data_IF_152773510183
#
_entry.id   IF_152773510183
#
_cell.length_a   1.000
_cell.length_b   1.000
_cell.length_c   1.000
_cell.angle_alpha   90.00
_cell.angle_beta   90.00
_cell.angle_gamma   90.00
#
_symmetry.space_group_name_H-M   'P 1'
#
loop_
_entity.id
_entity.type
_entity.pdbx_description
1 polymer ?
#
# COMPACT_ATOMS: atom_id res chain seq x y z
N UNK A 1 -23.25 5.21 -20.06
CA UNK A 1 -23.41 6.56 -19.17
C UNK A 1 -22.46 7.69 -19.03
N UNK A 2 -22.37 9.02 -19.94
CA UNK A 2 -21.48 9.98 -19.32
C UNK A 2 -21.61 10.33 -17.90
N UNK A 3 -19.61 10.22 -17.79
CA UNK A 3 -19.27 10.39 -16.82
C UNK A 3 -19.71 11.82 -16.17
N UNK A 4 -20.63 12.49 -15.32
CA UNK A 4 -20.61 13.73 -15.61
C UNK A 4 -20.13 14.60 -14.45
N UNK A 5 -20.13 15.34 -14.38
CA UNK A 5 -19.14 16.63 -13.28
C UNK A 5 -19.56 16.28 -12.24
N UNK A 6 -21.16 16.65 -12.13
CA UNK A 6 -21.76 16.02 -10.93
C UNK A 6 -22.05 14.94 -9.98
N UNK A 7 -21.30 13.86 -10.57
CA UNK A 7 -20.79 12.63 -9.90
C UNK A 7 -19.65 13.26 -9.27
N UNK A 8 -18.55 13.57 -10.24
CA UNK A 8 -16.73 14.24 -9.21
C UNK A 8 -16.88 14.94 -8.10
N UNK A 9 -18.45 15.76 -8.60
CA UNK A 9 -18.48 17.09 -7.16
C UNK A 9 -19.14 16.09 -6.26
N UNK A 10 -19.61 15.72 -5.67
CA UNK A 10 -20.30 14.46 -4.92
C UNK A 10 -19.12 13.64 -4.46
N UNK A 11 -18.61 13.35 -5.07
CA UNK A 11 -17.05 12.22 -4.27
C UNK A 11 -16.28 13.47 -3.76
N UNK A 12 -16.04 14.71 -4.67
CA UNK A 12 -14.90 15.45 -3.95
C UNK A 12 -15.42 15.98 -2.65
N UNK A 13 -16.59 16.57 -2.59
CA UNK A 13 -17.68 17.18 -1.27
C UNK A 13 -17.41 15.87 -0.25
N UNK A 14 -17.45 14.56 -0.83
CA UNK A 14 -17.60 13.79 0.42
C UNK A 14 -16.51 13.68 0.62
N UNK A 15 -14.91 14.05 0.53
CA UNK A 15 -13.81 13.71 0.83
C UNK A 15 -13.21 14.86 1.42
N UNK A 16 -13.57 15.85 0.65
CA UNK A 16 -12.91 17.12 1.04
C UNK A 16 -13.56 17.92 2.37
N UNK A 17 -14.75 17.98 2.30
CA UNK A 17 -16.10 18.39 2.97
C UNK A 17 -15.77 19.81 2.49
N UNK A 18 -15.87 21.44 3.36
CA UNK A 18 -15.56 22.64 2.99
C UNK A 18 -14.25 22.86 2.30
N UNK A 19 -13.41 21.79 2.59
CA UNK A 19 -11.41 22.18 2.41
C UNK A 19 -11.33 21.28 0.61
N UNK A 20 -12.62 21.14 0.10
CA UNK A 20 -12.53 20.85 -1.12
C UNK A 20 -11.87 21.59 -1.98
N UNK A 21 -10.45 21.12 -2.17
CA UNK A 21 -9.73 21.51 -3.46
C UNK A 21 -9.82 20.69 -4.61
N UNK A 22 -9.06 20.91 -5.97
CA UNK A 22 -8.74 19.89 -7.17
C UNK A 22 -8.24 18.76 -6.85
N UNK A 23 -6.98 18.75 -5.95
CA UNK A 23 -6.57 16.88 -5.34
C UNK A 23 -8.34 16.17 -5.27
N UNK A 24 -9.10 16.53 -4.68
CA UNK A 24 -10.54 16.37 -4.55
C UNK A 24 -10.96 16.06 -5.34
N UNK A 25 -10.96 16.54 -6.23
CA UNK A 25 -11.76 16.60 -7.51
C UNK A 25 -10.80 15.23 -8.47
N UNK A 26 -9.68 15.61 -8.19
CA UNK A 26 -8.68 14.35 -9.19
C UNK A 26 -9.35 13.02 -7.86
N UNK A 27 -9.67 12.58 -6.97
CA UNK A 27 -10.29 11.64 -6.48
C UNK A 27 -11.60 11.11 -6.96
N UNK A 28 -12.65 12.28 -7.36
CA UNK A 28 -13.80 11.95 -7.65
C UNK A 28 -13.50 11.42 -9.34
N UNK A 29 -12.80 12.32 -9.95
CA UNK A 29 -12.65 11.44 -11.80
C UNK A 29 -12.73 10.61 -11.91
N UNK A 30 -11.63 9.82 -10.49
CA UNK A 30 -10.86 8.45 -10.25
C UNK A 30 -11.84 7.55 -10.23
N UNK A 31 -13.30 8.02 -9.41
CA UNK A 31 -14.18 7.42 -8.61
C UNK A 31 -15.58 7.35 -10.00
N UNK A 32 -15.50 8.53 -10.76
CA UNK A 32 -16.75 8.42 -11.98
C UNK A 32 -15.84 8.20 -13.26
N UNK A 33 -15.04 8.08 -13.42
CA UNK A 33 -13.98 8.13 -14.33
C UNK A 33 -13.91 6.27 -14.70
N UNK A 34 -14.52 5.84 -16.37
CA UNK A 34 -14.33 4.32 -15.98
C UNK A 34 -12.80 4.46 -17.10
N UNK A 35 -12.65 5.36 -17.82
CA UNK A 35 -11.24 5.41 -18.37
C UNK A 35 -10.01 6.23 -17.56
N UNK A 36 -10.53 7.01 -17.31
CA UNK A 36 -9.43 7.23 -15.47
C UNK A 36 -9.29 6.89 -14.87
N UNK A 37 -9.60 6.06 -14.39
CA UNK A 37 -9.58 4.89 -13.50
C UNK A 37 -8.47 3.46 -14.64
N UNK A 38 -9.35 3.53 -16.03
CA UNK A 38 -7.82 2.42 -16.18
C UNK A 38 -6.66 3.22 -16.41
N UNK A 39 -6.37 4.42 -16.86
CA UNK A 39 -4.83 4.96 -16.96
C UNK A 39 -4.14 5.29 -15.80
N UNK A 40 -5.10 5.71 -14.80
CA UNK A 40 -4.42 5.99 -13.23
C UNK A 40 -4.06 4.17 -12.59
N UNK A 41 -4.47 3.46 -12.98
CA UNK A 41 -4.12 1.79 -12.48
C UNK A 41 -3.26 1.68 -13.77
N UNK A 42 -2.50 2.13 -14.26
CA UNK A 42 -1.64 1.56 -15.23
C UNK A 42 -0.01 2.38 -14.39
N UNK A 43 -0.74 3.00 -13.62
CA UNK A 43 0.39 3.76 -12.52
C UNK A 43 0.23 3.25 -11.09
N UNK A 44 -0.50 2.28 -11.02
CA UNK A 44 -1.46 1.81 -9.61
C UNK A 44 -1.33 2.76 -9.12
N UNK A 45 -2.08 4.13 -9.26
CA UNK A 45 -2.80 5.11 -8.33
C UNK A 45 -4.42 4.61 -8.63
N UNK A 46 -4.50 4.07 -7.44
CA UNK A 46 -5.70 3.17 -7.34
C UNK A 46 -6.54 4.40 -5.89
N UNK A 47 -8.32 4.26 -5.74
CA UNK A 47 -8.79 5.08 -5.39
C UNK A 47 -8.13 4.96 -3.53
N UNK A 48 -7.58 3.34 -2.80
CA UNK A 48 -6.89 3.50 -2.05
C UNK A 48 -5.61 4.25 -2.08
N UNK A 49 -5.01 4.26 -3.01
CA UNK A 49 -3.70 4.73 -3.13
C UNK A 49 -3.62 6.26 -2.83
N UNK A 50 -4.94 7.01 -3.15
CA UNK A 50 -5.27 8.53 -3.28
C UNK A 50 -5.84 8.54 -2.36
N UNK A 51 -6.59 8.03 -1.76
CA UNK A 51 -7.27 8.11 0.09
C UNK A 51 -5.97 7.80 0.87
N UNK A 52 -4.84 7.13 0.46
CA UNK A 52 -3.81 7.37 1.87
C UNK A 52 -3.43 8.59 1.28
N UNK A 53 -2.43 8.72 0.51
CA UNK A 53 -2.11 9.97 -0.15
C UNK A 53 -2.71 11.17 0.54
N UNK A 54 -3.92 11.20 0.18
CA UNK A 54 -4.66 12.45 0.56
C UNK A 54 -4.81 12.28 2.05
N UNK A 55 -5.12 11.77 2.88
CA UNK A 55 -5.02 11.77 4.33
C UNK A 55 -3.60 12.18 4.89
N UNK A 56 -2.99 11.14 4.59
CA UNK A 56 -1.49 11.01 5.44
C UNK A 56 -1.25 13.36 5.00
N UNK A 57 -1.88 13.59 4.50
CA UNK A 57 -1.08 15.07 4.23
C UNK A 57 -1.98 15.86 3.97
N UNK A 58 -3.29 16.26 4.50
CA UNK A 58 -4.44 16.76 4.91
C UNK A 58 -4.09 18.20 4.92
N UNK A 59 -3.61 18.55 5.73
CA UNK A 59 -2.85 20.07 5.65
C UNK A 59 -2.47 20.69 4.48
N UNK A 60 -1.74 20.06 3.71
CA UNK A 60 -1.24 20.15 2.14
C UNK A 60 -2.52 20.61 1.30
N UNK A 61 -3.20 20.06 1.32
CA UNK A 61 -4.46 19.84 0.73
C UNK A 61 -5.91 20.91 0.81
N UNK A 62 -5.37 21.71 2.54
CA UNK A 62 -6.41 21.98 3.36
C UNK A 62 -6.49 23.57 2.31
N UNK A 63 -5.17 23.89 1.39
CA UNK A 63 -5.19 25.36 1.00
C UNK A 63 -6.40 25.13 -0.21
N UNK A 64 -7.48 25.77 -0.19
CA UNK A 64 -8.39 25.58 -1.64
C UNK A 64 -7.52 25.91 -2.90
N UNK A 65 -7.25 25.57 -3.32
CA UNK A 65 -7.54 26.12 -5.20
C UNK A 65 -8.80 26.37 -5.73
N UNK A 66 -8.70 26.89 -6.71
CA UNK A 66 -9.51 27.29 -6.96
C UNK A 66 -10.60 26.41 -8.19
N UNK A 67 -11.28 25.49 -7.19
CA UNK A 67 -12.35 24.27 -7.56
C UNK A 67 -13.01 25.15 -9.09
N UNK A 68 -14.21 26.54 -8.44
CA UNK A 68 -15.11 26.75 -9.63
C UNK A 68 -14.08 27.30 -10.78
N UNK A 69 -13.03 28.35 -10.67
CA UNK A 69 -12.40 28.15 -11.99
C UNK A 69 -11.95 27.14 -12.69
N UNK A 70 -11.50 25.80 -12.37
CA UNK A 70 -11.23 24.59 -12.77
C UNK A 70 -12.29 24.11 -13.39
N UNK A 71 -13.41 23.91 -12.88
CA UNK A 71 -14.51 23.47 -13.70
C UNK A 71 -15.02 24.22 -14.75
N UNK A 72 -14.99 25.60 -14.69
CA UNK A 72 -15.17 26.90 -15.60
C UNK A 72 -14.77 26.61 -17.10
N UNK A 73 -13.13 26.48 -16.70
CA UNK A 73 -12.05 26.29 -17.53
C UNK A 73 -12.27 24.93 -18.41
N UNK A 74 -12.82 24.01 -17.61
CA UNK A 74 -13.04 22.93 -18.47
C UNK A 74 -14.65 23.22 -19.28
N UNK A 75 -15.13 23.32 -18.95
CA UNK A 75 -16.66 23.84 -20.05
C UNK A 75 -16.41 24.62 -20.97
N UNK A 76 -15.50 25.85 -20.68
CA UNK A 76 -15.20 26.85 -21.69
C UNK A 76 -14.49 26.22 -22.94
N UNK A 77 -13.59 25.03 -22.49
CA UNK A 77 -12.99 24.66 -23.26
C UNK A 77 -13.66 23.03 -24.33
N UNK A 78 -14.82 22.30 -23.37
CA UNK A 78 -15.56 21.27 -23.55
C UNK A 78 -16.88 21.34 -23.88
N UNK A 79 -17.32 22.83 -23.27
CA UNK A 79 -19.04 23.13 -23.05
C UNK A 79 -19.15 22.24 -21.43
N UNK A 80 -19.85 20.61 -21.87
CA UNK A 80 -20.10 19.58 -20.51
C UNK A 80 -18.97 18.85 -20.65
N UNK A 81 -17.56 18.75 -20.15
CA UNK A 81 -16.94 18.21 -20.01
C UNK A 81 -16.91 16.66 -19.24
N UNK A 82 -16.42 16.19 -19.76
CA UNK A 82 -16.25 14.30 -18.99
C UNK A 82 -15.14 14.51 -18.00
N UNK A 83 -15.59 13.27 -17.30
CA UNK A 83 -14.34 12.85 -16.13
C UNK A 83 -12.93 12.93 -16.52
N UNK A 84 -12.87 12.33 -17.68
CA UNK A 84 -11.14 12.64 -18.27
C UNK A 84 -11.14 13.86 -19.10
N UNK A 85 -11.87 14.62 -19.68
CA UNK A 85 -11.54 16.40 -19.70
C UNK A 85 -10.99 17.13 -19.01
N UNK A 86 -12.03 16.85 -18.07
CA UNK A 86 -11.67 17.81 -16.51
C UNK A 86 -10.30 17.16 -16.05
N UNK A 87 -9.78 15.90 -16.03
CA UNK A 87 -8.97 15.17 -15.37
C UNK A 87 -7.99 16.46 -16.15
N UNK A 88 -7.82 16.01 -17.60
CA UNK A 88 -6.87 16.99 -18.33
C UNK A 88 -6.88 18.06 -18.14
N UNK A 89 -7.93 18.79 -18.43
CA UNK A 89 -7.36 20.50 -17.72
C UNK A 89 -7.28 20.63 -16.47
N UNK A 90 -7.74 19.90 -15.27
CA UNK A 90 -6.60 19.87 -13.96
C UNK A 90 -5.34 19.78 -14.01
N UNK A 91 -4.93 18.82 -14.99
CA UNK A 91 -3.35 18.34 -15.18
C UNK A 91 -2.71 19.65 -16.10
N UNK A 92 -3.52 20.09 -16.48
CA UNK A 92 -2.73 21.61 -17.62
C UNK A 92 -2.73 22.64 -16.64
N UNK A 93 -3.13 22.96 -15.51
CA UNK A 93 -2.89 24.44 -14.63
C UNK A 93 -1.74 23.60 -13.70
N UNK A 94 -1.11 24.84 -13.50
CA UNK A 94 0.15 24.46 -12.90
C UNK A 94 -0.34 24.95 -11.42
N UNK A 95 -1.23 25.26 -11.44
CA UNK A 95 -1.70 26.03 -9.87
C UNK A 95 -2.71 24.82 -9.11
N UNK A 96 -3.23 23.56 -9.79
CA UNK A 96 -3.51 22.36 -9.23
C UNK A 96 -3.06 21.51 -8.48
N UNK A 97 -3.50 21.67 -7.46
CA UNK A 97 -2.80 20.29 -6.84
C UNK A 97 -3.43 19.13 -7.34
N UNK A 98 -4.21 18.82 -8.05
CA UNK A 98 -4.01 17.34 -8.69
C UNK A 98 -2.87 16.72 -9.32
N UNK A 99 -2.42 17.64 -10.36
CA UNK A 99 -1.00 17.32 -10.81
C UNK A 99 -0.20 16.48 -9.60
N UNK A 100 -0.04 17.63 -8.76
CA UNK A 100 1.18 17.45 -7.07
C UNK A 100 0.41 15.85 -6.55
N UNK A 101 -0.73 15.65 -6.10
CA UNK A 101 -1.22 14.63 -5.92
C UNK A 101 -0.71 13.29 -6.81
N UNK A 102 -1.26 13.79 -7.77
CA UNK A 102 -0.97 12.01 -8.37
C UNK A 102 1.10 11.86 -8.57
N UNK A 103 1.83 13.37 -8.44
CA UNK A 103 3.24 12.92 -7.88
C UNK A 103 3.54 12.27 -6.64
N UNK A 104 2.69 12.63 -5.89
CA UNK A 104 2.71 11.99 -4.62
C UNK A 104 2.37 10.73 -4.68
N UNK A 105 1.10 10.03 -5.53
CA UNK A 105 0.97 8.34 -5.45
C UNK A 105 2.16 8.02 -6.30
N UNK A 106 3.41 8.62 -6.94
CA UNK A 106 4.35 7.98 -7.53
C UNK A 106 3.71 7.71 -9.27
N UNK A 107 3.10 8.72 -9.92
CA UNK A 107 2.63 8.83 -10.96
C UNK A 107 3.40 9.58 -11.58
N UNK A 108 3.63 9.61 -12.85
CA UNK A 108 4.11 10.27 -13.64
C UNK A 108 2.81 11.17 -14.49
N UNK A 109 2.78 12.70 -13.90
CA UNK A 109 1.45 12.98 -14.76
C UNK A 109 1.55 13.30 -16.11
N UNK A 110 2.73 13.58 -16.68
CA UNK A 110 2.74 13.98 -18.32
C UNK A 110 2.29 12.69 -18.71
N UNK A 111 2.79 11.43 -18.46
CA UNK A 111 2.62 10.23 -18.92
C UNK A 111 0.99 9.67 -18.99
N UNK A 112 0.28 10.24 -17.79
CA UNK A 112 -0.98 10.45 -17.51
C UNK A 112 -2.03 11.15 -18.12
N UNK A 113 -1.45 12.54 -18.86
CA UNK A 113 -2.19 13.63 -19.61
C UNK A 113 -2.22 12.68 -20.64
N UNK A 114 -0.71 12.34 -21.36
CA UNK A 114 -0.51 11.88 -23.01
C UNK A 114 -1.39 10.96 -22.87
N UNK A 115 -1.65 9.59 -21.84
CA UNK A 115 -2.83 8.98 -22.07
C UNK A 115 -4.13 9.00 -22.35
N UNK A 116 -4.91 10.47 -21.41
CA UNK A 116 -5.75 11.03 -21.24
C UNK A 116 -6.20 11.59 -22.71
N UNK A 117 -5.34 12.53 -22.92
CA UNK A 117 -5.40 12.96 -24.53
C UNK A 117 -5.40 11.66 -25.80
N UNK A 118 -4.81 10.86 -25.74
CA UNK A 118 -4.74 9.98 -26.82
C UNK A 118 -5.66 8.82 -27.52
N UNK A 119 -6.05 9.06 -26.71
CA UNK A 119 -7.12 7.16 -26.68
C UNK A 119 -6.15 6.03 -25.57
N UNK A 120 -5.32 5.63 -25.73
CA UNK A 120 -3.95 5.22 -25.06
C UNK A 120 -4.16 4.72 -24.22
N UNK A 121 -4.68 3.46 -23.28
CA UNK A 121 -3.95 2.87 -22.03
C UNK A 121 -2.69 2.78 -21.96
N UNK A 122 -1.78 3.26 -20.92
CA UNK A 122 -0.33 2.88 -20.69
C UNK A 122 0.08 1.61 -20.32
N UNK A 123 0.82 1.11 -20.62
CA UNK A 123 1.59 0.04 -20.22
C UNK A 123 2.00 0.02 -18.96
N UNK A 124 1.46 -1.18 -17.53
CA UNK A 124 1.85 -0.88 -16.89
C UNK A 124 3.79 -1.27 -16.60
N UNK A 125 4.07 -0.46 -15.84
CA UNK A 125 5.23 -0.71 -15.53
C UNK A 125 5.24 -1.60 -14.08
N UNK A 126 5.79 -2.37 -13.95
CA UNK A 126 6.07 -3.47 -12.51
C UNK A 126 6.93 -3.21 -12.03
N UNK A 127 6.71 -2.90 -10.46
CA UNK A 127 7.56 -2.35 -9.50
C UNK A 127 7.67 -3.33 -8.37
N UNK A 128 7.28 -4.27 -8.45
CA UNK A 128 7.48 -5.26 -7.62
C UNK A 128 7.60 -6.71 -8.42
N UNK A 129 8.48 -7.67 -7.88
CA UNK A 129 9.05 -8.89 -8.40
C UNK A 129 7.39 -9.66 -8.21
N UNK A 130 7.48 -10.87 -9.28
CA UNK A 130 6.61 -11.50 -9.84
C UNK A 130 5.43 -11.90 -8.45
N UNK A 131 6.31 -12.82 -7.93
CA UNK A 131 5.86 -13.23 -6.44
C UNK A 131 5.59 -12.18 -5.94
N UNK A 132 5.77 -11.02 -5.55
CA UNK A 132 4.81 -9.71 -4.88
C UNK A 132 3.75 -9.22 -5.36
N UNK A 133 3.11 -9.81 -6.47
CA UNK A 133 2.35 -8.66 -7.52
C UNK A 133 1.09 -9.12 -6.57
N UNK A 134 0.78 -10.06 -5.70
CA UNK A 134 -0.32 -10.43 -5.37
C UNK A 134 -0.50 -9.52 -3.76
N UNK A 135 0.70 -9.33 -3.35
CA UNK A 135 0.69 -8.56 -1.84
C UNK A 135 0.52 -7.08 -2.14
N UNK A 136 1.09 -6.56 -3.27
CA UNK A 136 1.10 -5.21 -3.65
C UNK A 136 -0.23 -4.98 -3.77
N UNK A 137 -1.23 -6.23 -4.86
CA UNK A 137 -2.41 -5.99 -5.21
C UNK A 137 -3.28 -5.76 -4.00
N UNK A 138 -3.21 -6.43 -3.05
CA UNK A 138 -3.59 -6.07 -1.43
C UNK A 138 -3.28 -4.91 -1.05
N UNK A 139 -2.04 -3.98 -1.07
CA UNK A 139 -1.92 -2.91 -0.70
C UNK A 139 -2.69 -2.15 -1.19
N UNK A 140 -2.70 -1.83 -2.55
CA UNK A 140 -2.97 -0.58 -3.18
C UNK A 140 -4.39 -0.92 -3.35
N UNK A 141 -5.61 -2.29 -3.26
CA UNK A 141 -7.36 -2.47 -2.94
C UNK A 141 -7.62 -3.14 -4.29
N UNK A 142 -6.51 -3.37 -5.29
CA UNK A 142 -7.18 -4.08 -6.14
C UNK A 142 -7.75 -5.69 -5.70
N UNK A 143 -6.97 -6.17 -4.86
CA UNK A 143 -7.48 -7.34 -4.29
C UNK A 143 -7.84 -7.18 -3.01
N UNK A 144 -8.60 -7.63 -2.05
CA UNK A 144 -9.39 -7.53 -0.52
C UNK A 144 -9.09 -8.94 -0.23
N UNK A 145 -8.36 -8.82 1.22
CA UNK A 145 -8.09 -9.78 2.36
C UNK A 145 -9.70 -10.15 2.57
N UNK A 146 -10.24 -11.56 1.92
CA UNK A 146 -11.57 -12.53 2.09
C UNK A 146 -11.12 -12.60 3.67
N UNK A 147 -11.76 -12.13 4.63
CA UNK A 147 -12.16 -12.70 6.08
C UNK A 147 -12.55 -14.11 6.55
N UNK A 148 -12.06 -14.51 7.60
CA UNK A 148 -12.47 -15.92 7.96
C UNK A 148 -13.64 -15.95 8.14
N UNK A 149 -14.47 -16.19 7.17
CA UNK A 149 -16.30 -16.02 8.48
C UNK A 149 -17.11 -15.01 8.34
N UNK A 150 -17.79 -14.85 9.09
CA UNK A 150 -19.46 -14.20 9.09
C UNK A 150 -18.61 -12.77 10.32
N UNK A 151 -18.18 -13.86 11.48
CA UNK A 151 -17.76 -12.96 12.49
C UNK A 151 -16.27 -12.11 12.04
N UNK A 152 -15.55 -12.44 11.48
CA UNK A 152 -14.65 -11.60 10.65
C UNK A 152 -14.76 -10.56 9.71
N UNK A 153 -16.30 -10.62 9.09
CA UNK A 153 -16.80 -9.75 8.34
C UNK A 153 -17.57 -8.62 8.68
N UNK A 154 -17.97 -8.95 10.21
CA UNK A 154 -18.39 -7.85 11.07
C UNK A 154 -17.68 -6.92 11.66
N UNK A 155 -16.57 -7.36 12.66
CA UNK A 155 -15.55 -6.85 12.83
C UNK A 155 -14.76 -5.54 11.43
N UNK A 156 -14.83 -6.45 10.11
CA UNK A 156 -14.42 -6.16 9.18
C UNK A 156 -15.04 -4.78 8.72
N UNK A 157 -16.35 -5.03 8.91
CA UNK A 157 -17.55 -4.06 8.04
C UNK A 157 -17.92 -2.71 8.93
N UNK A 158 -17.26 -2.63 9.85
CA UNK A 158 -17.01 -1.23 10.72
C UNK A 158 -15.91 -0.07 10.26
N UNK A 159 -14.66 -1.26 10.42
CA UNK A 159 -13.72 -0.42 9.65
C UNK A 159 -13.33 -0.55 8.23
N UNK A 160 -14.52 -0.94 7.13
CA UNK A 160 -13.78 -1.39 5.98
C UNK A 160 -13.93 -0.34 5.23
N UNK A 161 -14.00 0.55 5.73
CA UNK A 161 -13.82 2.13 4.77
C UNK A 161 -12.10 2.16 4.90
N UNK A 162 -11.42 1.69 4.16
CA UNK A 162 -10.33 2.20 3.87
C UNK A 162 -8.93 1.99 4.38
N UNK A 163 -9.13 1.13 5.47
CA UNK A 163 -7.62 0.72 5.82
C UNK A 163 -6.76 0.92 5.11
N UNK A 164 -4.87 1.75 5.10
CA UNK A 164 -4.36 1.62 4.62
C UNK A 164 -3.53 0.39 4.90
N UNK A 165 -3.41 -0.87 5.00
CA UNK A 165 -2.58 -1.20 5.58
C UNK A 165 -0.92 -1.39 5.60
N UNK A 166 -0.93 0.12 4.70
CA UNK A 166 0.75 0.01 5.21
C UNK A 166 1.21 0.99 6.15
N UNK A 167 0.19 1.21 6.91
CA UNK A 167 0.39 2.13 8.57
C UNK A 167 -0.05 1.09 9.52
N UNK A 168 -0.08 0.05 9.14
CA UNK A 168 -0.13 -1.04 10.24
C UNK A 168 0.71 -2.36 9.57
N UNK A 169 1.41 -2.33 9.61
CA UNK A 169 2.54 -3.75 9.35
C UNK A 169 2.43 -4.71 10.22
N UNK A 170 2.16 -4.63 11.21
CA UNK A 170 2.21 -5.77 12.17
C UNK A 170 0.53 -6.87 11.60
N UNK A 171 -0.19 -6.11 11.47
CA UNK A 171 -1.97 -6.36 10.86
C UNK A 171 -1.22 -7.13 9.88
N UNK A 172 -1.31 -6.15 8.79
CA UNK A 172 -1.30 -7.03 7.25
C UNK A 172 0.17 -7.79 6.96
N UNK A 173 1.19 -7.88 7.64
CA UNK A 173 1.26 -9.35 8.12
C UNK A 173 1.55 -10.04 8.50
N UNK A 174 0.08 -9.99 9.42
CA UNK A 174 -0.73 -11.13 9.82
C UNK A 174 -1.59 -11.66 9.18
N UNK A 175 -2.32 -10.77 8.36
CA UNK A 175 -3.18 -11.15 7.27
C UNK A 175 -2.71 -11.75 6.03
N UNK A 176 -1.36 -11.37 5.55
CA UNK A 176 -0.36 -12.30 4.41
C UNK A 176 -0.13 -13.75 5.24
N UNK A 177 0.48 -13.84 6.33
CA UNK A 177 0.68 -15.24 6.94
C UNK A 177 -0.39 -15.79 6.95
N UNK A 178 -1.62 -15.47 7.06
CA UNK A 178 -2.74 -16.15 6.82
C UNK A 178 -2.50 -16.92 5.57
N UNK A 179 -2.74 -15.70 4.39
CA UNK A 179 -3.04 -16.01 2.97
C UNK A 179 -1.38 -17.37 2.80
N UNK A 180 -0.28 -17.53 3.04
CA UNK A 180 0.79 -18.44 2.71
C UNK A 180 0.13 -19.64 3.62
N UNK A 181 -0.02 -19.00 5.46
CA UNK A 181 -0.77 -20.58 5.44
C UNK A 181 -2.15 -21.50 5.15
N UNK A 182 -3.05 -20.77 4.20
CA UNK A 182 -3.96 -21.07 3.56
C UNK A 182 -3.39 -21.74 2.02
N UNK A 183 -2.37 -21.01 2.01
CA UNK A 183 -1.70 -21.75 0.51
C UNK A 183 -1.29 -22.84 0.36
N UNK A 184 -0.29 -23.10 2.01
CA UNK A 184 -0.20 -24.53 2.13
C UNK A 184 -0.75 -25.09 2.62
N UNK A 185 -2.14 -25.06 3.27
CA UNK A 185 -3.16 -25.80 3.65
C UNK A 185 -2.69 -26.41 5.05
N UNK A 186 -2.71 -25.64 5.71
CA UNK A 186 -2.09 -25.94 7.18
C UNK A 186 -2.45 -24.61 8.11
N UNK A 187 -1.67 -24.67 9.44
CA UNK A 187 -2.49 -23.79 10.68
C UNK A 187 -1.01 -22.56 9.91
N UNK A 188 -1.54 -21.36 10.73
CA UNK A 188 -0.33 -20.23 10.52
C UNK A 188 0.50 -20.65 11.56
N UNK A 189 1.90 -20.31 11.09
CA UNK A 189 3.35 -20.74 11.55
C UNK A 189 3.71 -19.57 11.89
N UNK A 190 4.96 -19.31 12.96
CA UNK A 190 6.06 -18.30 12.88
C UNK A 190 6.77 -17.87 11.80
N UNK A 191 6.76 -18.95 11.15
CA UNK A 191 7.63 -18.28 9.69
C UNK A 191 6.89 -17.83 8.97
N UNK A 192 5.49 -18.32 8.66
CA UNK A 192 5.01 -17.18 7.86
C UNK A 192 4.37 -15.95 8.33
N UNK A 193 4.35 -15.91 9.52
CA UNK A 193 4.74 -13.98 10.18
C UNK A 193 5.78 -13.39 9.83
N UNK A 194 6.81 -13.75 9.91
CA UNK A 194 8.77 -13.56 9.61
C UNK A 194 8.28 -13.36 8.06
N UNK A 195 7.98 -14.37 7.13
CA UNK A 195 8.17 -14.33 5.79
C UNK A 195 7.39 -13.29 5.13
N UNK A 196 6.11 -12.89 5.79
CA UNK A 196 5.05 -11.89 5.28
C UNK A 196 5.37 -10.70 5.47
N UNK A 197 5.81 -10.00 6.79
CA UNK A 197 7.05 -8.90 7.18
C UNK A 197 7.66 -8.56 6.32
N UNK A 198 8.70 -9.46 5.70
CA UNK A 198 9.77 -8.75 4.78
C UNK A 198 8.95 -8.83 3.41
N UNK A 199 7.91 -9.64 3.14
CA UNK A 199 7.29 -9.31 1.73
C UNK A 199 6.53 -8.13 1.57
N UNK A 200 6.01 -8.30 2.73
CA UNK A 200 4.98 -6.51 2.75
C UNK A 200 5.93 -5.14 3.01
N UNK A 201 7.24 -5.72 3.52
CA UNK A 201 8.15 -4.28 3.51
C UNK A 201 8.96 -3.69 2.49
N UNK A 202 8.94 -5.27 1.52
CA UNK A 202 9.60 -4.99 0.06
C UNK A 202 8.43 -4.48 -0.97
N UNK A 203 7.51 -4.44 -0.75
CA UNK A 203 6.64 -3.98 -1.22
C UNK A 203 6.24 -2.12 -0.87
N UNK A 204 6.54 -2.20 0.42
CA UNK A 204 6.25 -1.16 1.14
C UNK A 204 7.75 0.00 0.35
N UNK A 205 8.98 -0.46 0.39
CA UNK A 205 9.54 0.25 -0.07
C UNK A 205 9.62 0.43 -1.71
N UNK A 206 8.82 -0.36 -2.36
CA UNK A 206 8.15 0.42 -3.71
C UNK A 206 7.41 1.68 -3.78
N UNK A 207 6.25 1.39 -2.36
CA UNK A 207 5.24 2.36 -2.59
C UNK A 207 5.64 3.41 -1.32
N UNK A 208 6.94 4.11 -1.28
CA UNK A 208 6.91 4.86 0.08
C UNK A 208 6.19 5.63 0.18
N UNK A 209 5.11 6.17 -0.63
CA UNK A 209 4.46 7.52 -0.08
C UNK A 209 2.92 6.70 0.39
N UNK A 210 2.98 5.55 0.66
CA UNK A 210 1.71 4.72 1.21
C UNK A 210 1.81 4.36 2.61
N UNK A 211 2.74 4.10 3.23
CA UNK A 211 2.75 4.35 4.92
C UNK A 211 3.58 5.73 5.50
N UNK A 212 3.02 7.06 4.84
CA UNK A 212 3.47 8.07 5.32
C UNK A 212 4.22 8.47 6.67
N UNK A 213 3.72 9.01 7.86
CA UNK A 213 4.29 9.20 8.91
C UNK A 213 4.41 7.59 9.23
N UNK A 214 3.96 6.50 9.29
CA UNK A 214 4.29 5.27 9.62
C UNK A 214 5.36 4.29 9.33
N UNK A 215 6.10 5.00 8.65
CA UNK A 215 7.57 4.64 7.77
C UNK A 215 8.70 4.17 9.35
N UNK A 216 8.95 4.70 9.98
CA UNK A 216 9.47 3.90 11.13
C UNK A 216 8.49 2.72 12.11
N UNK A 217 7.68 2.42 11.55
CA UNK A 217 7.13 0.55 12.21
C UNK A 217 7.91 0.24 11.32
N UNK A 218 8.25 0.35 10.71
CA UNK A 218 8.93 -0.82 10.01
C UNK A 218 10.41 -1.02 9.85
N UNK A 219 11.14 -0.44 11.39
CA UNK A 219 12.70 -0.29 11.06
C UNK A 219 12.92 -1.70 11.84
N UNK A 220 12.13 -2.43 12.55
CA UNK A 220 12.34 -4.11 13.13
C UNK A 220 12.47 -4.87 11.65
N UNK A 221 11.32 -4.84 10.35
CA UNK A 221 12.45 -5.68 9.63
C UNK A 221 12.91 -5.20 8.94
N UNK A 222 13.15 -3.89 8.57
CA UNK A 222 14.77 -3.06 8.15
C UNK A 222 15.91 -3.72 8.53
N UNK A 223 15.76 -3.73 9.86
CA UNK A 223 16.93 -4.15 10.21
C UNK A 223 17.55 -5.44 10.43
N UNK A 224 16.74 -6.06 10.07
CA UNK A 224 16.57 -7.81 9.27
C UNK A 224 16.89 -8.31 7.96
N UNK A 225 16.90 -7.20 7.66
CA UNK A 225 17.14 -6.66 5.69
C UNK A 225 18.45 -6.08 5.32
N UNK A 226 18.61 -5.71 6.18
CA UNK A 226 20.42 -5.05 6.58
C UNK A 226 21.41 -5.59 7.04
N UNK A 227 20.96 -7.21 7.75
CA UNK A 227 21.94 -8.15 7.92
C UNK A 227 21.58 -9.54 7.21
N UNK A 228 21.09 -9.05 6.06
CA UNK A 228 20.48 -10.13 4.45
C UNK A 228 19.47 -10.96 4.86
N UNK A 229 18.72 -10.97 6.03
CA UNK A 229 17.14 -12.03 5.65
C UNK A 229 16.14 -11.52 4.78
N UNK A 230 16.05 -12.21 3.85
CA UNK A 230 15.29 -12.14 2.11
C UNK A 230 13.93 -13.22 2.87
N UNK A 231 12.89 -12.96 2.42
CA UNK A 231 11.55 -13.83 2.13
C UNK A 231 12.16 -14.92 1.03
N UNK A 232 12.65 -14.79 0.25
CA UNK A 232 13.06 -15.74 -0.58
C UNK A 232 13.69 -17.02 0.14
N UNK A 233 14.79 -16.72 0.70
CA UNK A 233 15.36 -17.44 1.19
C UNK A 233 14.32 -18.13 2.67
N UNK A 234 13.41 -17.71 3.41
CA UNK A 234 12.59 -18.24 4.43
C UNK A 234 11.56 -19.15 3.31
N UNK A 235 11.35 -19.13 1.87
CA UNK A 235 10.19 -19.52 1.46
C UNK A 235 11.14 -21.28 1.31
N UNK A 236 11.97 -21.71 1.03
CA UNK A 236 13.21 -22.58 0.95
C UNK A 236 13.23 -23.34 2.19
N UNK A 237 13.11 -23.06 3.41
CA UNK A 237 13.46 -23.13 4.53
C UNK A 237 12.67 -24.42 5.59
N UNK A 238 13.24 -25.52 5.47
CA UNK A 238 12.36 -26.61 6.52
C UNK A 238 12.87 -26.24 8.01
N UNK A 239 12.01 -25.78 8.58
CA UNK A 239 12.14 -25.23 10.05
C UNK A 239 11.84 -26.65 11.28
N UNK A 240 11.51 -27.56 10.64
CA UNK A 240 11.63 -28.76 10.88
C UNK A 240 10.49 -29.13 12.06
N UNK A 241 10.88 -29.12 13.06
CA UNK A 241 9.16 -28.90 14.53
C UNK A 241 8.56 -28.20 14.13
N UNK A 242 7.68 -27.96 14.93
CA UNK A 242 6.13 -27.38 14.87
C UNK A 242 6.65 -26.22 15.52
N UNK A 243 5.45 -25.06 15.53
CA UNK A 243 5.63 -24.18 17.22
C UNK A 243 5.59 -24.36 18.16
N UNK A 244 6.21 -24.21 19.05
CA UNK A 244 6.10 -24.52 20.52
C UNK A 244 5.00 -23.92 21.35
N UNK A 245 4.40 -22.53 20.94
CA UNK A 245 3.61 -21.44 20.96
C UNK A 245 2.90 -21.28 20.06
N UNK A 246 1.77 -21.64 19.69
CA UNK A 246 0.85 -21.16 18.44
C UNK A 246 0.86 -19.52 17.90
N UNK A 247 0.67 -19.06 16.85
CA UNK A 247 0.94 -18.05 16.33
C UNK A 247 -0.36 -17.17 17.14
N UNK A 248 -1.83 -17.88 17.76
CA UNK A 248 -2.63 -17.01 17.70
C UNK A 248 -2.23 -16.73 19.32
N UNK A 249 -1.69 -17.67 20.26
CA UNK A 249 -1.17 -17.01 21.31
C UNK A 249 -0.20 -16.34 21.55
N UNK A 250 0.83 -15.87 20.36
CA UNK A 250 1.51 -14.67 20.42
C UNK A 250 1.18 -13.79 19.98
N UNK A 251 0.38 -13.78 19.46
CA UNK A 251 -0.16 -12.78 18.30
C UNK A 251 -1.97 -12.49 18.91
N UNK A 252 -2.47 -12.93 20.31
CA UNK A 252 -3.59 -12.32 20.52
C UNK A 252 -4.15 -11.10 20.99
N UNK A 253 -4.84 -10.03 19.76
CA UNK A 253 -5.63 -8.73 20.24
C UNK A 253 -5.58 -8.74 21.87
N UNK A 254 -4.89 -7.97 22.28
CA UNK A 254 -5.00 -7.05 23.38
C UNK A 254 -4.06 -5.62 23.76
N UNK A 255 -3.87 -4.74 24.83
CA UNK A 255 -2.85 -4.29 25.23
C UNK A 255 -1.45 -4.49 24.72
N UNK A 256 -1.47 -5.73 24.39
CA UNK A 256 -0.13 -5.92 24.43
C UNK A 256 0.10 -6.60 23.08
N UNK A 257 -0.62 -6.40 22.17
CA UNK A 257 -0.46 -6.18 20.33
C UNK A 257 0.87 -5.79 20.05
N UNK A 258 1.59 -6.39 19.34
CA UNK A 258 2.40 -5.03 19.15
C UNK A 258 1.98 -4.30 17.93
N UNK A 259 2.66 -2.71 17.21
CA UNK A 259 2.16 -1.91 16.78
C UNK A 259 3.50 -1.62 15.82
N UNK A 260 4.64 -2.08 16.13
CA UNK A 260 5.32 -2.00 14.96
C UNK A 260 6.53 -2.98 14.50
N UNK A 261 6.97 -3.23 13.55
CA UNK A 261 7.94 -4.79 12.90
C UNK A 261 8.83 -4.93 14.16
N UNK A 262 9.80 -3.86 14.91
CA UNK A 262 10.70 -4.18 15.92
C UNK A 262 9.42 -5.10 17.30
N UNK A 263 8.33 -4.36 17.98
CA UNK A 263 7.82 -4.87 19.05
C UNK A 263 7.26 -6.51 18.23
N UNK A 264 7.19 -6.59 17.21
CA UNK A 264 6.68 -7.72 16.69
C UNK A 264 7.91 -9.23 16.51
N UNK A 265 9.10 -8.54 15.84
CA UNK A 265 10.45 -9.52 15.91
C UNK A 265 10.40 -9.78 17.21
N UNK A 266 10.32 -8.61 18.42
CA UNK A 266 10.65 -9.10 20.02
C UNK A 266 10.10 -10.30 20.52
N UNK A 267 8.00 -10.08 19.58
CA UNK A 267 7.97 -11.25 20.48
C UNK A 267 8.13 -12.95 19.51
N UNK A 268 8.73 -12.95 18.34
CA UNK A 268 9.00 -14.06 17.93
C UNK A 268 10.36 -14.20 18.16
N UNK A 269 11.27 -13.36 18.31
CA UNK A 269 12.36 -13.92 19.13
C UNK A 269 12.34 -14.61 20.67
N UNK A 270 11.32 -13.79 21.31
CA UNK A 270 11.26 -14.44 22.86
C UNK A 270 11.11 -15.87 23.05
N UNK A 271 10.28 -16.92 21.86
CA UNK A 271 10.42 -17.90 21.65
C UNK A 271 11.10 -18.45 20.64
N UNK A 272 12.72 -18.76 20.99
CA UNK A 272 13.48 -19.17 20.48
C UNK A 272 13.45 -21.25 20.02
N UNK A 273 12.25 -21.84 20.75
CA UNK A 273 11.67 -22.86 20.52
C UNK A 273 10.73 -22.91 19.30
N UNK A 274 10.31 -21.72 18.76
CA UNK A 274 9.27 -21.34 17.56
C UNK A 274 10.14 -21.57 16.16
N UNK A 275 9.70 -21.61 15.04
CA UNK A 275 9.94 -21.56 13.71
C UNK A 275 11.02 -20.14 13.92
N UNK A 276 10.08 -19.56 13.56
CA UNK A 276 10.83 -17.87 13.11
C UNK A 276 11.94 -17.71 14.49
N UNK A 277 11.87 -18.32 15.60
CA UNK A 277 13.16 -17.93 16.48
C UNK A 277 13.82 -18.90 16.01
N UNK A 278 13.97 -19.98 15.91
CA UNK A 278 15.35 -20.73 15.37
C UNK A 278 15.56 -20.30 14.15
N UNK A 279 15.13 -19.65 12.62
CA UNK A 279 15.33 -19.44 11.60
C UNK A 279 16.44 -17.89 11.92
N UNK A 280 15.64 -16.96 12.66
CA UNK A 280 16.57 -15.85 13.10
C UNK A 280 17.78 -16.40 14.13
N UNK A 281 18.09 -17.07 14.96
CA UNK A 281 19.12 -17.71 15.86
C UNK A 281 20.08 -18.10 14.48
N UNK A 282 19.63 -19.28 13.71
CA UNK A 282 20.65 -19.60 12.96
C UNK A 282 21.07 -18.41 11.52
N UNK A 283 20.13 -17.92 11.13
CA UNK A 283 20.64 -16.58 10.04
C UNK A 283 21.63 -15.47 10.10
N UNK A 284 21.50 -14.98 12.03
CA UNK A 284 22.30 -14.28 12.06
C UNK A 284 23.55 -14.41 12.84
N UNK A 285 23.64 -15.74 13.19
CA UNK A 285 25.35 -16.33 13.39
C UNK A 285 25.50 -16.48 12.24
N UNK A 286 25.31 -16.65 10.74
CA UNK A 286 25.58 -16.67 9.76
C UNK A 286 25.81 -16.03 9.26
N UNK A 287 25.57 -14.14 9.37
CA UNK A 287 25.64 -13.08 8.50
C UNK A 287 26.80 -12.85 9.51
N UNK A 288 27.16 -13.24 11.08
CA UNK A 288 28.48 -12.86 12.01
C UNK A 288 29.41 -13.60 11.39
N UNK A 289 29.72 -14.17 10.75
CA UNK A 289 30.83 -15.16 10.20
C UNK A 289 30.89 -15.19 9.02
N UNK A 290 30.15 -14.24 8.33
CA UNK A 290 30.53 -13.89 6.84
C UNK A 290 32.12 -12.99 6.86
N UNK A 291 33.27 -13.40 6.86
CA UNK A 291 34.64 -12.45 6.45
C UNK A 291 33.64 -11.06 6.03
N UNK A 292 34.51 -9.82 6.43
CA UNK A 292 33.60 -8.47 5.52
C UNK A 292 35.14 -8.75 3.91
N UNK A 293 34.48 -9.26 3.48
CA UNK A 293 34.89 -8.72 1.57
C UNK A 293 35.84 -7.78 1.31
N UNK A 294 37.34 -8.34 1.49
CA UNK A 294 38.00 -7.59 1.70
C UNK A 294 38.16 -6.90 0.43
N UNK A 295 38.04 -5.52 0.44
CA UNK A 295 37.45 -4.50 -1.00
C UNK A 295 39.39 -4.61 -1.23
N UNK A 296 39.67 -5.50 -2.46
CA UNK A 296 40.39 -5.54 -3.24
C UNK A 296 41.11 -4.12 -3.91
N UNK A 297 41.63 -3.23 -2.95
CA UNK A 297 42.24 -2.12 -3.91
C UNK A 297 42.51 -2.27 -4.93
N UNK A 298 42.39 -1.65 -5.71
CA UNK A 298 42.83 -1.60 -7.35
C UNK A 298 42.60 -0.12 -8.13
#
# INVERSE_FOLDING_TARGET
MTDKVSAVMTVAKALGGERTGTAHLLAGTLRAGSRVRRVLDAHDVTPVVVHAVLRSRAERWATPDDVPAAIDRARLAHGEPTAEQLLVTLLEDPLSHAGELLRECGADVDAVREALISGRTPVRVERVPADLVAVRNRLIGRTRYRGRGVRGYLRTAIVRARVNYAETPVLWASLEADLIAKARGGPKRTDDVLRAMLMTYEVVCAYPHLPGPAHERYEGVRALVEVGVDWRRLAGWDCGEEDRVPVRELLKPGADWPEDTSALLGVLVSHPGNRAGRLLAENLVRVACVPPLSVDAS
#
